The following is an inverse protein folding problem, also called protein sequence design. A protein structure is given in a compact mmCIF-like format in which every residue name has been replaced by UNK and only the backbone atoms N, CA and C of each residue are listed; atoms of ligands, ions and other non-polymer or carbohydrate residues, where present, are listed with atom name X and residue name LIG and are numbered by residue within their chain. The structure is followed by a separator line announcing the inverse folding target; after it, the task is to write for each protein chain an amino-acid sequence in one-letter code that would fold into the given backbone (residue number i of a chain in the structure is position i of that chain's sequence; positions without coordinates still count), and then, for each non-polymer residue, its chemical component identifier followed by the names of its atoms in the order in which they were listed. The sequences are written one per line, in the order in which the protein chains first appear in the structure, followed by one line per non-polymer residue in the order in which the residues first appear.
data_IF_466522675578
#
_entry.id   IF_466522675578
#
_cell.length_a   1.000
_cell.length_b   1.000
_cell.length_c   1.000
_cell.angle_alpha   90.00
_cell.angle_beta   90.00
_cell.angle_gamma   90.00
#
_symmetry.space_group_name_H-M   'P 1'
#
loop_
_entity.id
_entity.type
_entity.pdbx_description
1 polymer ?
#
# COMPACT_ATOMS: atom_id res chain seq x y z
N UNK A 1 -13.92 11.23 -21.01
CA UNK A 1 -14.07 10.83 -19.82
C UNK A 1 -11.94 11.20 -19.89
N UNK A 2 -11.39 11.66 -18.74
CA UNK A 2 -10.26 11.52 -18.51
C UNK A 2 -9.85 10.93 -17.31
N UNK A 3 -10.27 9.34 -17.51
CA UNK A 3 -9.51 8.21 -16.40
C UNK A 3 -8.71 8.39 -16.05
N UNK A 4 -7.32 9.07 -16.35
CA UNK A 4 -5.96 8.65 -15.79
C UNK A 4 -6.16 9.87 -14.72
N UNK A 5 -6.95 10.69 -14.75
CA UNK A 5 -7.48 11.71 -13.76
C UNK A 5 -7.98 11.56 -12.56
N UNK A 6 -9.33 10.64 -12.68
CA UNK A 6 -9.59 9.76 -11.61
C UNK A 6 -9.37 8.83 -10.98
N UNK A 7 -8.05 8.12 -11.88
CA UNK A 7 -7.03 6.78 -11.15
C UNK A 7 -6.13 7.68 -10.24
N UNK A 8 -5.76 8.91 -10.65
CA UNK A 8 -4.64 9.88 -10.20
C UNK A 8 -5.24 10.15 -8.45
N UNK A 9 -6.83 10.41 -8.81
CA UNK A 9 -7.25 11.14 -7.69
C UNK A 9 -7.78 10.49 -6.73
N UNK A 10 -7.98 9.14 -7.18
CA UNK A 10 -8.40 8.00 -6.16
C UNK A 10 -7.36 7.88 -5.28
N UNK A 11 -6.11 6.97 -6.11
CA UNK A 11 -4.58 6.96 -5.64
C UNK A 11 -4.50 7.58 -4.59
N UNK A 12 -4.33 9.20 -4.78
CA UNK A 12 -3.96 9.96 -4.21
C UNK A 12 -4.88 10.74 -2.93
N UNK A 13 -6.17 9.84 -3.06
CA UNK A 13 -7.52 10.30 -1.99
C UNK A 13 -6.59 9.84 -0.80
N UNK A 14 -7.03 11.02 0.20
CA UNK A 14 -6.56 10.57 1.45
C UNK A 14 -7.95 11.33 3.00
N UNK A 15 -9.08 10.16 2.33
CA UNK A 15 -10.37 10.89 3.22
C UNK A 15 -9.95 10.89 4.61
N UNK A 16 -10.00 11.96 5.07
CA UNK A 16 -9.44 12.12 6.48
C UNK A 16 -10.72 12.16 7.29
N UNK A 17 -10.89 11.56 8.31
CA UNK A 17 -11.55 11.73 9.59
C UNK A 17 -11.73 10.39 10.19
N UNK A 18 -12.96 10.53 11.39
CA UNK A 18 -12.94 9.78 12.40
C UNK A 18 -13.00 8.42 11.94
N UNK A 19 -13.00 7.25 11.81
CA UNK A 19 -13.57 6.12 11.62
C UNK A 19 -14.23 4.92 13.07
N UNK A 20 -15.00 4.96 12.90
CA UNK A 20 -15.83 4.44 13.57
C UNK A 20 -15.66 2.47 13.13
N UNK A 21 -15.36 2.20 14.51
CA UNK A 21 -14.46 0.44 14.72
C UNK A 21 -15.47 -0.25 14.68
N UNK A 22 -15.36 -1.14 14.13
CA UNK A 22 -15.67 -2.14 12.87
C UNK A 22 -16.18 -1.98 11.40
N UNK A 23 -15.75 -0.56 11.12
CA UNK A 23 -15.65 -0.41 9.54
C UNK A 23 -14.94 -1.39 8.45
N UNK A 24 -14.64 -1.69 7.73
CA UNK A 24 -13.34 -2.17 6.91
C UNK A 24 -12.62 -0.89 6.65
N UNK A 25 -11.54 -1.02 6.28
CA UNK A 25 -10.39 -0.08 6.19
C UNK A 25 -10.32 0.19 4.22
N UNK A 26 -11.02 1.06 4.06
CA UNK A 26 -11.19 1.42 2.36
C UNK A 26 -10.05 1.67 2.08
N UNK A 27 -9.09 2.39 3.08
CA UNK A 27 -7.69 3.00 2.48
C UNK A 27 -7.21 2.31 2.19
N UNK A 28 -6.47 1.78 0.92
CA UNK A 28 -5.39 1.10 0.70
C UNK A 28 -3.93 1.24 1.07
N UNK A 29 -3.62 2.28 0.98
CA UNK A 29 -2.07 2.70 1.78
C UNK A 29 -1.95 2.59 2.88
N UNK A 30 -3.04 2.75 4.28
CA UNK A 30 -2.65 2.09 5.02
C UNK A 30 -2.38 0.74 5.88
N UNK A 31 -3.16 -0.25 4.82
CA UNK A 31 -2.54 -1.67 4.63
C UNK A 31 -1.79 -1.79 3.87
N UNK A 32 -1.30 -1.12 2.90
CA UNK A 32 0.51 -1.09 2.25
C UNK A 32 1.43 -0.72 3.47
N UNK A 33 0.79 0.40 4.10
CA UNK A 33 1.66 0.71 5.09
C UNK A 33 2.24 0.14 6.15
N UNK A 34 1.47 -0.87 6.90
CA UNK A 34 1.29 -1.80 7.47
C UNK A 34 2.33 -3.02 6.98
N UNK A 35 2.21 -3.65 6.13
CA UNK A 35 2.91 -4.51 5.54
C UNK A 35 4.34 -4.04 5.68
N UNK A 36 4.39 -3.07 4.79
CA UNK A 36 6.03 -2.34 4.93
C UNK A 36 6.71 -2.17 6.24
N UNK A 37 5.96 -1.49 7.28
CA UNK A 37 6.61 -1.58 8.44
C UNK A 37 6.82 -2.88 9.29
N UNK A 38 6.53 -4.16 8.70
CA UNK A 38 6.62 -5.15 9.18
C UNK A 38 7.49 -5.86 8.25
N UNK A 39 7.73 -5.50 7.05
CA UNK A 39 9.48 -5.42 6.21
C UNK A 39 10.37 -4.51 6.02
N UNK A 40 9.91 -3.87 7.05
CA UNK A 40 10.90 -2.46 7.92
C UNK A 40 11.70 -1.78 6.52
N UNK A 41 10.94 -1.40 5.72
CA UNK A 41 10.99 -0.38 4.19
C UNK A 41 9.89 0.90 4.34
N UNK A 42 11.00 1.99 4.61
CA UNK A 42 10.49 3.59 4.48
C UNK A 42 10.16 3.72 3.20
N UNK A 43 9.26 5.08 2.98
CA UNK A 43 9.72 5.12 1.79
C UNK A 43 9.37 4.77 0.55
N UNK A 44 8.26 3.50 0.46
CA UNK A 44 8.54 2.66 -0.87
C UNK A 44 7.89 2.98 -2.20
N UNK A 45 7.46 4.44 -2.40
CA UNK A 45 7.11 5.36 -3.64
C UNK A 45 8.75 5.03 -3.85
N UNK A 46 9.78 5.67 -3.55
CA UNK A 46 11.15 5.31 -4.29
C UNK A 46 11.19 4.00 -5.07
N UNK A 47 11.30 2.91 -4.32
CA UNK A 47 11.53 1.85 -4.85
C UNK A 47 10.50 1.27 -5.81
N UNK A 48 8.97 1.78 -5.67
CA UNK A 48 8.13 1.48 -6.10
C UNK A 48 8.09 1.81 -7.62
N UNK A 49 8.73 3.38 -7.77
CA UNK A 49 9.40 3.43 -9.47
C UNK A 49 10.13 2.69 -9.84
N UNK A 50 11.03 1.84 -9.27
CA UNK A 50 12.25 0.50 -10.09
C UNK A 50 11.24 -0.52 -10.01
N UNK A 51 10.51 -0.71 -11.38
CA UNK A 51 9.89 -2.33 -11.46
C UNK A 51 10.77 -3.13 -10.88
N UNK A 52 12.10 -3.30 -10.73
CA UNK A 52 12.82 -4.49 -10.66
C UNK A 52 13.19 -4.45 -8.85
N UNK A 53 13.76 -3.20 -8.60
CA UNK A 53 13.12 -3.25 -6.88
C UNK A 53 11.76 -3.45 -6.15
N UNK A 54 10.94 -2.63 -6.71
CA UNK A 54 9.78 -3.10 -6.35
C UNK A 54 8.97 -4.77 -6.68
N UNK A 55 9.36 -5.63 -7.58
CA UNK A 55 9.22 -6.97 -7.64
C UNK A 55 9.84 -7.76 -6.50
N UNK A 56 11.40 -7.24 -6.21
CA UNK A 56 11.83 -8.02 -5.17
C UNK A 56 11.22 -7.41 -3.69
N UNK A 57 10.99 -6.61 -3.41
CA UNK A 57 10.27 -6.33 -2.48
C UNK A 57 8.78 -7.36 -2.37
N UNK A 58 8.12 -7.79 -3.38
CA UNK A 58 6.86 -8.35 -3.16
C UNK A 58 7.61 -9.58 -2.94
N UNK A 59 8.57 -10.57 -3.84
CA UNK A 59 8.80 -11.65 -3.50
C UNK A 59 9.18 -11.79 -1.48
N UNK A 60 9.89 -10.53 -1.04
CA UNK A 60 10.12 -10.92 0.42
C UNK A 60 8.88 -10.62 0.92
N UNK A 61 7.91 -9.90 0.76
CA UNK A 61 6.58 -9.93 1.32
C UNK A 61 5.91 -11.09 1.35
N UNK A 62 5.96 -12.02 0.00
CA UNK A 62 5.52 -13.41 -0.20
C UNK A 62 5.49 -14.61 0.93
N UNK A 63 7.00 -14.60 0.86
CA UNK A 63 7.97 -15.27 1.79
C UNK A 63 7.85 -15.10 3.45
N UNK A 64 7.47 -13.98 3.71
CA UNK A 64 7.70 -13.01 5.30
C UNK A 64 5.81 -13.71 6.08
N UNK A 65 6.63 -14.48 6.81
CA UNK A 65 5.29 -15.44 7.75
C UNK A 65 4.28 -14.84 8.52
N UNK A 66 4.88 -12.97 8.99
CA UNK A 66 3.84 -12.33 8.97
C UNK A 66 3.23 -11.45 8.01
N UNK A 67 2.95 -11.99 6.98
CA UNK A 67 2.67 -11.23 5.35
C UNK A 67 1.71 -12.34 4.94
N UNK A 68 2.63 -13.50 4.70
CA UNK A 68 2.23 -14.64 3.92
C UNK A 68 1.11 -15.48 4.25
N UNK A 69 0.38 -14.97 5.04
CA UNK A 69 -1.02 -15.44 5.44
C UNK A 69 -2.30 -14.41 4.29
N UNK A 70 -2.43 -15.04 3.42
CA UNK A 70 -3.64 -14.55 2.83
C UNK A 70 -4.33 -15.64 1.86
#
# INVERSE_FOLDING_TARGET
MNEDRTTKNVFNAQPIGTRRKGRPNLRWIDVLEKDLLVLRTKNWRTPARRKLVWKRLLEKAKVHPGLSSH
#
